data_IF_399725253387
#
_entry.id   IF_399725253387
#
_cell.length_a   1.000
_cell.length_b   1.000
_cell.length_c   1.000
_cell.angle_alpha   90.00
_cell.angle_beta   90.00
_cell.angle_gamma   90.00
#
_symmetry.space_group_name_H-M   'P 1'
#
loop_
_entity.id
_entity.type
_entity.pdbx_description
1 polymer ?
#
# COMPACT_ATOMS: atom_id res chain seq x y z
N UNK A 1 -1.04 -5.20 -76.94
CA UNK A 1 -1.63 -4.32 -75.82
C UNK A 1 -0.43 -3.95 -74.55
N UNK A 2 0.84 -3.28 -75.06
CA UNK A 2 1.89 -3.12 -74.13
C UNK A 2 1.31 -1.57 -73.24
N UNK A 3 1.49 -1.70 -72.18
CA UNK A 3 1.88 -0.24 -71.47
C UNK A 3 2.62 -0.33 -71.04
N UNK A 4 3.46 1.10 -70.12
CA UNK A 4 4.60 1.47 -70.43
C UNK A 4 5.42 1.78 -68.85
N UNK A 5 6.23 1.75 -68.25
CA UNK A 5 6.59 1.43 -67.19
C UNK A 5 6.57 2.78 -66.06
N UNK A 6 6.71 2.33 -65.00
CA UNK A 6 6.72 3.30 -63.47
C UNK A 6 7.97 3.03 -62.52
N UNK A 7 9.16 4.09 -62.13
CA UNK A 7 10.14 4.22 -62.35
C UNK A 7 10.56 3.93 -60.48
N UNK A 8 12.35 3.49 -60.47
CA UNK A 8 12.83 3.62 -59.56
C UNK A 8 13.05 4.42 -58.52
N UNK A 9 13.38 3.85 -57.14
CA UNK A 9 13.68 4.76 -55.90
C UNK A 9 15.02 4.42 -55.24
N UNK A 10 16.26 4.95 -55.28
CA UNK A 10 17.34 4.43 -54.47
C UNK A 10 17.31 4.97 -53.11
N UNK A 11 17.40 4.06 -52.34
CA UNK A 11 17.24 4.92 -50.62
C UNK A 11 19.03 5.46 -50.82
N UNK A 12 19.56 6.42 -50.46
CA UNK A 12 20.79 6.77 -50.57
C UNK A 12 20.94 7.68 -49.16
N UNK A 13 21.70 7.69 -48.09
CA UNK A 13 21.86 8.04 -46.86
C UNK A 13 22.27 9.72 -46.83
N UNK A 14 22.16 10.21 -45.66
CA UNK A 14 22.76 10.94 -45.34
C UNK A 14 22.88 11.68 -44.05
N UNK A 15 23.82 12.30 -43.09
CA UNK A 15 23.52 12.38 -41.74
C UNK A 15 23.48 13.78 -41.01
N UNK A 16 22.89 14.26 -40.05
CA UNK A 16 23.10 14.57 -39.15
C UNK A 16 22.00 16.62 -39.27
N UNK A 17 21.20 16.98 -38.76
CA UNK A 17 21.61 18.30 -37.68
C UNK A 17 20.77 18.33 -36.78
N UNK A 18 21.65 18.57 -35.40
CA UNK A 18 20.03 18.84 -34.23
C UNK A 18 20.38 19.94 -33.88
N UNK A 19 19.00 20.72 -34.31
CA UNK A 19 19.03 22.36 -33.93
C UNK A 19 17.65 22.50 -32.50
N UNK A 20 18.29 22.55 -31.20
CA UNK A 20 17.64 23.51 -30.61
C UNK A 20 16.06 23.53 -29.74
N UNK A 21 16.06 23.15 -28.61
CA UNK A 21 14.90 23.49 -28.00
C UNK A 21 15.37 24.06 -26.85
N UNK A 22 15.74 25.52 -26.69
CA UNK A 22 15.74 26.67 -25.46
C UNK A 22 14.89 26.08 -24.09
N UNK A 23 15.41 26.53 -23.27
CA UNK A 23 14.41 26.94 -22.04
C UNK A 23 14.98 26.28 -20.22
N UNK A 24 15.71 27.36 -19.91
CA UNK A 24 15.51 27.80 -18.35
C UNK A 24 16.96 26.74 -17.69
N UNK A 25 17.64 27.37 -17.25
CA UNK A 25 19.19 27.47 -16.19
C UNK A 25 19.43 28.75 -15.71
N UNK A 26 18.29 29.18 -15.04
CA UNK A 26 19.60 30.49 -14.15
C UNK A 26 18.53 30.22 -12.50
N UNK A 27 19.14 30.01 -11.48
CA UNK A 27 20.25 30.88 -10.97
C UNK A 27 21.28 29.60 -10.28
N UNK A 28 22.04 29.84 -10.31
CA UNK A 28 23.49 29.12 -9.57
C UNK A 28 24.40 29.94 -8.71
N UNK A 29 24.42 30.09 -7.20
CA UNK A 29 25.21 30.27 -6.09
C UNK A 29 25.97 31.81 -6.16
N UNK A 30 25.88 32.55 -4.92
CA UNK A 30 27.01 33.08 -4.49
C UNK A 30 26.88 32.55 -2.85
N UNK A 31 27.53 31.16 -2.48
CA UNK A 31 28.66 31.73 -1.41
C UNK A 31 29.27 32.51 -0.21
N UNK A 32 28.61 31.86 0.70
CA UNK A 32 30.29 31.57 1.89
C UNK A 32 30.07 32.60 3.29
N UNK A 33 30.03 31.94 4.54
CA UNK A 33 31.02 33.10 5.09
C UNK A 33 30.92 33.65 6.47
N UNK A 34 31.45 33.80 7.80
CA UNK A 34 31.66 34.21 8.93
C UNK A 34 30.73 34.69 10.04
N UNK A 35 30.26 33.46 11.21
CA UNK A 35 30.80 33.87 12.57
C UNK A 35 30.57 35.55 13.09
N UNK A 36 29.84 35.95 13.88
CA UNK A 36 29.90 36.36 15.02
C UNK A 36 28.72 37.27 15.80
N UNK A 37 28.95 36.39 17.04
CA UNK A 37 27.86 37.83 18.68
C UNK A 37 27.86 38.94 18.27
N UNK A 38 26.34 39.63 18.37
CA UNK A 38 26.86 40.81 19.93
C UNK A 38 25.37 41.18 19.95
N UNK A 39 25.32 41.52 21.23
CA UNK A 39 24.06 42.01 21.95
C UNK A 39 22.93 41.71 22.00
N UNK A 40 22.73 41.00 22.98
CA UNK A 40 21.00 41.62 24.09
C UNK A 40 21.40 43.05 24.30
N UNK A 41 19.87 43.55 23.88
CA UNK A 41 19.01 44.93 24.48
C UNK A 41 17.86 44.14 24.81
N UNK A 42 17.99 44.54 25.93
CA UNK A 42 16.52 44.29 26.91
C UNK A 42 15.37 45.46 26.40
N UNK A 43 14.56 44.90 26.04
CA UNK A 43 13.43 46.29 25.40
C UNK A 43 12.00 45.25 26.37
N UNK A 44 12.10 46.39 27.12
CA UNK A 44 10.23 46.21 28.44
C UNK A 44 9.53 46.77 28.02
N UNK A 45 8.49 46.17 27.54
CA UNK A 45 7.00 46.66 27.62
C UNK A 45 6.52 47.71 26.85
N UNK A 46 5.48 47.53 25.89
CA UNK A 46 4.19 47.83 26.08
C UNK A 46 3.21 47.30 25.16
N UNK A 47 2.14 46.80 25.24
CA UNK A 47 1.20 46.47 24.16
C UNK A 47 0.27 45.48 24.63
N UNK A 48 -0.46 45.95 25.10
CA UNK A 48 -1.74 44.88 25.57
C UNK A 48 -2.39 44.46 23.70
N UNK A 49 -2.06 42.98 23.36
CA UNK A 49 -2.56 42.79 22.08
C UNK A 49 -2.31 41.46 22.24
N UNK A 50 -3.32 40.77 21.52
CA UNK A 50 -3.77 39.16 21.92
C UNK A 50 -2.63 38.23 21.12
N UNK A 51 -1.87 38.19 22.03
CA UNK A 51 -1.11 36.49 21.25
C UNK A 51 -1.71 35.69 21.26
N UNK A 52 -2.46 35.59 19.55
CA UNK A 52 -2.88 34.55 19.07
C UNK A 52 -1.41 33.76 18.82
N UNK A 53 -0.78 33.20 19.93
CA UNK A 53 -0.06 32.01 19.65
C UNK A 53 -0.86 31.21 18.18
N UNK A 54 -0.78 30.67 17.50
CA UNK A 54 -0.59 30.51 16.63
C UNK A 54 0.17 28.94 16.96
N UNK A 55 -1.20 27.87 17.44
CA UNK A 55 -1.16 26.71 17.87
C UNK A 55 -0.67 26.51 16.42
N UNK A 56 0.45 25.59 15.33
CA UNK A 56 0.59 24.83 14.58
C UNK A 56 0.59 23.26 15.38
N UNK A 57 -0.74 22.86 15.09
CA UNK A 57 -0.33 21.21 15.31
C UNK A 57 0.27 20.46 14.07
N UNK A 58 1.39 20.75 13.83
CA UNK A 58 2.08 20.03 13.03
C UNK A 58 2.70 19.02 13.90
N UNK A 59 2.61 17.77 13.41
CA UNK A 59 2.80 16.74 14.11
C UNK A 59 2.38 15.73 14.88
N UNK A 60 1.95 14.47 14.95
CA UNK A 60 1.14 13.80 15.67
C UNK A 60 0.23 13.92 16.53
N UNK A 61 -0.78 13.53 15.27
CA UNK A 61 -2.24 13.90 15.73
C UNK A 61 -2.13 12.05 16.56
N UNK A 62 -1.82 12.11 17.45
CA UNK A 62 -2.00 10.74 18.64
C UNK A 62 -3.62 11.01 18.86
N UNK A 63 -4.68 10.30 17.74
CA UNK A 63 -5.52 9.47 17.64
C UNK A 63 -6.05 8.29 18.21
N UNK A 64 -6.15 8.78 20.25
CA UNK A 64 -7.69 7.75 20.35
C UNK A 64 -8.69 7.74 19.62
N UNK A 65 -9.29 6.39 19.18
CA UNK A 65 -8.75 4.41 19.69
C UNK A 65 -9.43 4.23 19.31
N UNK A 66 -9.55 3.99 17.51
CA UNK A 66 -10.33 2.92 16.88
C UNK A 66 -8.92 2.08 16.41
N UNK A 67 -9.35 1.03 17.45
CA UNK A 67 -8.47 0.10 17.40
C UNK A 67 -8.39 -0.77 15.84
N UNK A 68 -9.64 -0.74 14.93
CA UNK A 68 -9.68 -1.68 13.63
C UNK A 68 -9.27 -0.47 12.50
N UNK A 69 -7.97 -0.24 12.24
CA UNK A 69 -7.48 0.34 11.34
C UNK A 69 -7.09 -0.58 9.47
N UNK A 70 -7.08 0.07 8.83
CA UNK A 70 -6.61 -0.65 7.89
C UNK A 70 -4.95 -1.01 8.00
N UNK A 71 -4.52 -1.97 7.77
CA UNK A 71 -3.11 -2.49 8.08
C UNK A 71 -2.72 -3.13 9.12
N UNK A 72 -3.87 -3.33 10.04
CA UNK A 72 -4.11 -4.01 11.41
C UNK A 72 -4.58 -5.59 10.80
N UNK A 73 -4.05 -6.68 11.97
CA UNK A 73 -4.37 -7.89 11.80
C UNK A 73 -5.24 -8.86 12.39
N UNK A 74 -6.19 -9.28 11.85
CA UNK A 74 -7.61 -9.68 12.29
C UNK A 74 -8.05 -11.25 12.31
N UNK A 75 -8.66 -11.78 13.49
CA UNK A 75 -8.82 -13.15 13.34
C UNK A 75 -9.93 -12.94 12.97
N UNK A 76 -10.88 -14.15 12.08
CA UNK A 76 -12.09 -14.07 11.85
C UNK A 76 -12.20 -15.65 12.52
N UNK A 77 -14.02 -14.69 13.24
CA UNK A 77 -15.00 -15.92 14.20
C UNK A 77 -15.94 -16.53 13.58
N UNK A 78 -15.80 -15.88 12.16
CA UNK A 78 -17.01 -16.12 11.87
C UNK A 78 -16.74 -16.76 10.71
N UNK A 79 -18.34 -18.02 9.68
CA UNK A 79 -18.33 -18.33 8.70
C UNK A 79 -17.47 -19.16 7.97
N UNK A 80 -17.07 -19.48 6.84
CA UNK A 80 -16.06 -20.87 5.73
C UNK A 80 -14.50 -20.34 6.12
N UNK A 81 -14.04 -18.73 6.70
CA UNK A 81 -12.74 -18.40 6.89
C UNK A 81 -12.81 -18.62 8.21
N UNK A 82 -13.46 -19.18 9.54
CA UNK A 82 -12.97 -19.02 10.87
C UNK A 82 -11.98 -19.07 11.16
N UNK A 83 -11.63 -19.05 12.25
CA UNK A 83 -9.90 -19.24 12.48
C UNK A 83 -8.89 -18.80 11.70
N UNK A 84 -9.24 -18.08 10.48
CA UNK A 84 -7.73 -17.51 9.72
C UNK A 84 -7.44 -16.27 9.71
N UNK A 85 -6.48 -15.82 9.83
CA UNK A 85 -5.60 -14.62 10.09
C UNK A 85 -5.63 -13.81 8.50
N UNK A 86 -5.96 -12.23 8.95
CA UNK A 86 -6.49 -11.52 7.82
C UNK A 86 -5.74 -10.44 8.19
N UNK A 87 -5.92 -9.16 7.15
CA UNK A 87 -5.56 -8.13 7.16
C UNK A 87 -6.45 -7.04 6.88
N UNK A 88 -6.87 -6.00 7.48
CA UNK A 88 -7.86 -4.81 6.99
C UNK A 88 -7.59 -4.18 6.18
N UNK A 89 -7.67 -4.13 4.59
CA UNK A 89 -7.73 -3.93 3.95
C UNK A 89 -8.57 -2.16 4.11
N UNK A 90 -9.55 -2.16 3.99
CA UNK A 90 -10.33 -0.75 3.85
C UNK A 90 -11.34 -1.00 5.11
N UNK A 91 -11.55 -0.06 5.90
CA UNK A 91 -12.74 0.58 7.14
C UNK A 91 -13.80 0.93 6.08
N UNK A 92 -15.14 0.27 6.65
CA UNK A 92 -16.22 0.98 6.19
C UNK A 92 -17.13 1.30 7.37
N UNK A 93 -17.02 2.39 8.03
CA UNK A 93 -17.76 2.24 9.38
C UNK A 93 -19.86 3.00 9.04
N UNK A 94 -19.25 3.82 8.21
CA UNK A 94 -21.00 4.77 7.67
C UNK A 94 -21.57 3.90 6.91
N UNK A 95 -21.40 2.28 6.84
CA UNK A 95 -22.48 1.58 6.34
C UNK A 95 -22.40 1.52 4.77
N UNK A 96 -22.80 0.92 4.27
CA UNK A 96 -23.29 0.61 2.62
C UNK A 96 -24.79 0.68 2.01
N UNK A 97 -25.29 0.50 0.93
CA UNK A 97 -26.56 0.40 0.44
C UNK A 97 -26.90 -0.86 1.11
N UNK A 98 -26.27 -1.65 0.66
CA UNK A 98 -26.05 -3.63 0.74
C UNK A 98 -25.81 -3.97 2.06
N UNK A 99 -25.01 -3.36 2.80
CA UNK A 99 -24.38 -3.69 4.37
C UNK A 99 -24.96 -2.56 5.11
N UNK A 100 -25.92 -2.56 5.59
CA UNK A 100 -25.97 -1.08 6.53
C UNK A 100 -25.41 -1.26 8.07
N UNK A 101 -24.75 -2.22 8.16
CA UNK A 101 -23.75 -1.92 9.49
C UNK A 101 -22.18 -1.85 9.13
N UNK A 102 -21.40 -1.36 10.25
CA UNK A 102 -20.50 -1.40 10.15
C UNK A 102 -19.74 -2.23 9.57
N UNK A 103 -18.15 -2.37 8.28
CA UNK A 103 -17.79 -3.62 8.40
C UNK A 103 -16.69 -3.30 7.70
N UNK A 104 -15.43 -4.00 6.96
CA UNK A 104 -14.24 -4.32 6.81
C UNK A 104 -14.10 -5.16 5.29
N UNK A 105 -13.78 -4.51 4.61
CA UNK A 105 -12.83 -5.75 3.51
C UNK A 105 -11.84 -6.03 3.99
N UNK A 106 -11.69 -7.58 3.60
CA UNK A 106 -10.79 -8.17 4.82
C UNK A 106 -9.67 -8.97 3.71
N UNK A 107 -8.24 -9.18 3.61
CA UNK A 107 -7.58 -9.97 2.30
C UNK A 107 -6.90 -11.26 4.31
N UNK A 108 -6.97 -12.33 3.35
CA UNK A 108 -6.28 -13.02 4.49
C UNK A 108 -5.99 -14.27 4.04
N UNK A 109 -5.40 -15.27 4.42
CA UNK A 109 -4.83 -16.54 4.47
C UNK A 109 -5.69 -17.83 4.68
N UNK A 110 -6.27 -18.46 3.43
CA UNK A 110 -6.91 -19.67 3.77
C UNK A 110 -6.05 -20.89 3.76
N UNK A 111 -5.13 -20.96 3.08
CA UNK A 111 -4.28 -21.91 2.77
C UNK A 111 -2.52 -21.52 3.46
N UNK A 112 -2.50 -21.40 4.83
CA UNK A 112 -0.62 -21.12 5.26
C UNK A 112 -0.06 -22.22 4.76
N UNK A 113 1.22 -21.25 4.17
CA UNK A 113 2.63 -21.99 4.26
C UNK A 113 2.74 -23.18 5.48
N UNK A 114 3.46 -24.16 4.82
CA UNK A 114 3.81 -25.24 5.82
C UNK A 114 5.31 -25.29 5.80
N UNK A 115 5.87 -25.73 7.27
CA UNK A 115 7.11 -25.59 7.61
C UNK A 115 7.76 -26.37 6.55
N UNK A 116 9.16 -25.53 6.34
CA UNK A 116 10.22 -25.91 5.46
C UNK A 116 11.30 -26.63 6.40
N UNK A 117 11.81 -27.80 5.79
CA UNK A 117 12.81 -28.40 6.17
C UNK A 117 13.78 -28.57 5.44
N UNK A 118 15.53 -28.36 5.61
CA UNK A 118 16.37 -28.66 4.40
C UNK A 118 16.52 -29.42 3.57
N UNK A 119 16.17 -30.60 4.18
CA UNK A 119 15.40 -32.82 3.31
C UNK A 119 14.70 -32.04 2.68
N UNK A 120 13.70 -31.39 2.36
CA UNK A 120 12.54 -31.47 1.32
C UNK A 120 12.71 -31.25 0.12
N UNK A 121 14.31 -30.37 -0.05
CA UNK A 121 14.23 -30.27 -2.05
C UNK A 121 13.34 -29.87 -2.74
N UNK A 122 13.05 -30.66 -3.58
CA UNK A 122 12.22 -30.49 -4.60
C UNK A 122 10.39 -29.38 -3.80
N UNK A 123 10.02 -30.19 -2.81
CA UNK A 123 8.76 -30.01 -1.97
C UNK A 123 8.86 -28.67 -1.51
N UNK A 124 9.48 -27.96 -1.71
CA UNK A 124 9.42 -26.41 -0.88
C UNK A 124 8.70 -25.77 -1.92
N UNK A 125 8.54 -25.93 -3.20
CA UNK A 125 7.82 -25.05 -3.72
C UNK A 125 6.50 -25.29 -3.37
N UNK A 126 6.07 -26.65 -3.24
CA UNK A 126 4.41 -26.64 -3.24
C UNK A 126 3.90 -26.21 -1.34
N UNK A 127 5.42 -26.70 -0.39
CA UNK A 127 5.22 -25.99 1.10
C UNK A 127 4.93 -24.65 1.07
N UNK A 128 5.93 -23.98 -0.03
CA UNK A 128 5.15 -22.32 0.67
C UNK A 128 4.46 -21.54 -0.31
N UNK A 129 3.40 -22.47 -1.21
CA UNK A 129 2.77 -22.03 -1.76
C UNK A 129 1.22 -21.42 -0.91
N UNK A 130 0.94 -20.67 -0.84
CA UNK A 130 -0.35 -19.42 -0.30
C UNK A 130 -1.71 -19.41 -1.13
N UNK A 131 -2.65 -19.19 -0.48
CA UNK A 131 -3.59 -19.70 -1.06
C UNK A 131 -5.03 -18.53 -0.23
N UNK A 132 -5.23 -17.12 -0.95
CA UNK A 132 -5.38 -15.89 -0.19
C UNK A 132 -7.09 -16.18 -0.32
N UNK A 133 -7.84 -15.01 0.37
CA UNK A 133 -9.37 -14.94 0.11
C UNK A 133 -9.66 -13.64 0.28
N UNK A 134 -10.62 -12.81 -0.53
CA UNK A 134 -10.94 -11.65 0.06
C UNK A 134 -12.21 -11.33 0.18
N UNK A 135 -12.95 -10.93 1.24
CA UNK A 135 -14.30 -10.46 1.54
C UNK A 135 -14.51 -9.97 2.56
N UNK A 136 -15.86 -9.29 2.28
CA UNK A 136 -16.63 -8.15 3.28
C UNK A 136 -17.03 -8.91 4.49
N UNK A 137 -16.53 -8.31 6.00
CA UNK A 137 -17.25 -8.39 6.98
C UNK A 137 -17.49 -7.60 7.87
N UNK A 138 -18.82 -7.92 8.88
CA UNK A 138 -19.18 -7.23 9.92
C UNK A 138 -18.03 -7.21 11.29
N UNK A 139 -17.98 -6.44 11.78
CA UNK A 139 -16.95 -6.28 12.59
C UNK A 139 -17.26 -7.05 14.03
N UNK A 140 -17.88 -7.54 14.25
CA UNK A 140 -18.06 -8.30 15.20
C UNK A 140 -18.06 -9.82 15.41
N UNK A 141 -17.43 -10.27 13.67
CA UNK A 141 -17.18 -11.28 13.37
C UNK A 141 -15.93 -11.50 13.21
N UNK A 142 -15.07 -10.38 13.64
CA UNK A 142 -13.43 -10.24 13.68
C UNK A 142 -12.66 -10.00 15.63
N UNK A 143 -11.81 -10.78 15.63
CA UNK A 143 -11.63 -10.52 16.65
C UNK A 143 -10.41 -9.29 16.45
N UNK A 144 -10.20 -8.28 16.71
CA UNK A 144 -8.90 -7.17 16.73
C UNK A 144 -7.87 -8.30 17.17
N UNK A 145 -6.55 -8.06 16.45
CA UNK A 145 -5.52 -7.96 17.64
C UNK A 145 -4.07 -7.15 17.35
N UNK A 146 -3.06 -7.16 18.15
CA UNK A 146 -2.31 -6.07 18.45
C UNK A 146 -1.16 -6.21 17.48
N UNK A 147 -0.98 -6.92 16.56
CA UNK A 147 -0.15 -6.75 15.22
C UNK A 147 -0.62 -6.03 14.11
N UNK A 148 0.56 -5.32 13.92
CA UNK A 148 0.15 -5.07 12.49
C UNK A 148 1.05 -5.83 11.28
N UNK A 149 0.20 -5.78 10.46
CA UNK A 149 0.90 -6.37 8.85
C UNK A 149 1.00 -4.98 8.11
N UNK A 150 2.24 -4.30 7.41
CA UNK A 150 2.23 -3.58 6.30
C UNK A 150 2.36 -4.32 5.29
N UNK A 151 1.30 -4.91 4.67
CA UNK A 151 0.81 -5.40 3.18
C UNK A 151 0.64 -4.44 2.41
N UNK A 152 1.59 -3.82 1.65
CA UNK A 152 0.68 -2.76 0.53
C UNK A 152 0.04 -3.47 -0.21
N UNK A 153 -1.43 -3.82 -0.21
CA UNK A 153 -2.47 -3.95 -0.64
C UNK A 153 -3.39 -2.64 -1.15
N UNK A 154 -2.95 -2.54 -2.62
CA UNK A 154 -3.82 -1.61 -3.41
C UNK A 154 -4.96 -1.45 -2.75
N UNK A 155 -5.39 -0.53 -2.05
CA UNK A 155 -7.04 -0.12 -1.37
C UNK A 155 -7.93 -0.08 -3.40
N UNK A 156 -7.05 0.39 -4.26
CA UNK A 156 -8.02 0.60 -5.84
C UNK A 156 -8.17 -0.49 -6.05
N UNK A 157 -7.61 -1.80 -5.73
CA UNK A 157 -7.79 -3.51 -6.33
C UNK A 157 -9.03 -4.10 -5.45
N UNK A 158 -8.42 -3.79 -4.66
CA UNK A 158 -9.58 -4.30 -3.73
C UNK A 158 -10.55 -3.56 -3.05
N UNK A 159 -11.41 -3.62 -3.86
CA UNK A 159 -12.62 -2.52 -3.42
C UNK A 159 -14.04 -3.48 -3.48
N UNK A 160 -14.77 -2.72 -2.74
CA UNK A 160 -16.26 -3.62 -2.57
C UNK A 160 -17.19 -3.91 -3.83
N UNK A 161 -16.90 -3.45 -4.92
CA UNK A 161 -17.90 -3.71 -6.00
C UNK A 161 -16.75 -5.34 -6.52
N UNK A 162 -15.68 -5.57 -6.32
CA UNK A 162 -14.41 -6.56 -6.80
C UNK A 162 -15.02 -7.55 -5.93
N UNK A 163 -16.28 -7.68 -4.65
CA UNK A 163 -16.13 -8.79 -3.77
C UNK A 163 -17.48 -9.31 -4.22
N UNK A 164 -18.21 -8.72 -5.44
CA UNK A 164 -19.46 -8.89 -5.71
C UNK A 164 -19.63 -9.92 -6.61
N UNK A 165 -19.09 -9.69 -8.45
CA UNK A 165 -18.23 -10.37 -9.09
C UNK A 165 -17.35 -11.36 -9.11
N UNK A 166 -17.39 -13.09 -9.50
CA UNK A 166 -16.62 -13.65 -9.45
C UNK A 166 -15.13 -13.31 -10.23
N UNK A 167 -15.47 -13.02 -11.49
CA UNK A 167 -13.86 -12.73 -11.71
C UNK A 167 -13.30 -11.34 -11.44
N UNK A 168 -13.80 -10.50 -11.04
CA UNK A 168 -12.72 -9.30 -10.49
C UNK A 168 -12.19 -9.92 -8.95
N UNK A 169 -13.09 -10.73 -8.46
CA UNK A 169 -12.86 -10.94 -6.83
C UNK A 169 -11.57 -12.32 -7.38
N UNK A 170 -11.16 -12.88 -8.44
CA UNK A 170 -10.13 -13.66 -8.67
C UNK A 170 -8.96 -12.96 -9.02
N UNK A 171 -9.48 -11.71 -9.65
CA UNK A 171 -8.10 -10.95 -9.36
C UNK A 171 -7.30 -10.24 -8.36
N UNK A 172 -8.29 -9.91 -7.56
CA UNK A 172 -7.93 -9.44 -6.13
C UNK A 172 -7.77 -10.21 -5.17
N UNK A 173 -8.06 -11.67 -5.43
CA UNK A 173 -7.25 -13.13 -4.64
C UNK A 173 -6.03 -13.11 -5.06
N UNK A 174 -5.80 -13.38 -6.50
CA UNK A 174 -4.37 -13.26 -6.87
C UNK A 174 -3.50 -12.49 -6.45
N UNK A 175 -3.56 -10.90 -6.87
CA UNK A 175 -2.57 -9.99 -6.62
C UNK A 175 -2.47 -9.99 -4.68
N UNK A 176 -3.73 -10.49 -3.99
CA UNK A 176 -3.48 -10.84 -2.45
C UNK A 176 -2.41 -11.99 -2.48
N UNK A 177 -2.39 -13.24 -3.21
CA UNK A 177 -1.94 -14.26 -3.02
C UNK A 177 -0.18 -14.11 -3.48
N UNK A 178 0.02 -13.27 -4.66
CA UNK A 178 1.45 -13.09 -4.90
C UNK A 178 2.10 -12.14 -3.71
N UNK A 179 1.29 -10.96 -3.32
CA UNK A 179 2.00 -9.86 -2.20
C UNK A 179 1.92 -10.86 -1.14
N UNK A 180 1.27 -11.59 -0.58
CA UNK A 180 1.47 -12.45 0.72
C UNK A 180 3.05 -13.54 0.43
N UNK A 181 3.13 -14.71 -0.69
CA UNK A 181 4.38 -14.93 -1.27
C UNK A 181 5.18 -14.06 -0.85
N UNK A 182 5.45 -12.91 -1.38
CA UNK A 182 6.55 -11.91 -1.77
C UNK A 182 7.03 -11.60 -0.14
N UNK A 183 6.23 -10.77 0.92
CA UNK A 183 6.36 -10.77 2.62
C UNK A 183 6.88 -12.53 2.83
N UNK A 184 6.14 -13.35 2.37
CA UNK A 184 6.62 -14.60 3.70
C UNK A 184 7.89 -15.13 3.07
N UNK A 185 8.65 -14.82 1.90
CA UNK A 185 10.13 -15.06 1.14
C UNK A 185 10.73 -14.11 1.92
N UNK A 186 10.69 -12.94 2.40
CA UNK A 186 10.92 -11.75 3.35
C UNK A 186 11.37 -12.35 4.72
N UNK A 187 10.20 -13.45 5.11
CA UNK A 187 10.73 -13.84 6.46
C UNK A 187 9.47 -12.92 7.32
N UNK A 188 9.10 -11.62 7.08
CA UNK A 188 8.53 -10.69 8.08
C UNK A 188 7.30 -10.89 8.48
N UNK A 189 6.59 -10.45 9.44
CA UNK A 189 5.14 -11.01 10.22
C UNK A 189 5.18 -12.55 10.04
N UNK A 190 5.99 -13.03 11.03
CA UNK A 190 6.01 -14.82 10.96
C UNK A 190 4.75 -15.32 11.77
N UNK A 191 4.66 -14.19 12.90
CA UNK A 191 3.17 -15.05 13.54
C UNK A 191 1.70 -15.09 11.99
N UNK A 192 1.63 -13.83 11.40
CA UNK A 192 1.03 -14.27 10.57
C UNK A 192 0.81 -15.01 9.45
N UNK A 193 1.49 -15.64 9.39
CA UNK A 193 1.85 -16.92 8.23
C UNK A 193 1.52 -18.43 9.37
N UNK A 194 1.88 -18.30 10.30
CA UNK A 194 1.78 -19.73 11.45
C UNK A 194 0.32 -20.05 11.42
N UNK A 195 0.24 -20.74 11.09
CA UNK A 195 -1.31 -21.43 11.39
C UNK A 195 -1.72 -21.67 12.88
N UNK A 196 -2.86 -20.74 13.51
CA UNK A 196 -3.15 -20.96 14.44
C UNK A 196 -4.25 -22.12 14.60
N UNK A 197 -3.74 -23.10 15.67
CA UNK A 197 -4.33 -23.94 16.37
C UNK A 197 -5.65 -23.74 17.25
N UNK A 198 -6.51 -24.14 17.48
CA UNK A 198 -7.29 -24.15 17.96
C UNK A 198 -8.05 -25.53 18.26
#
# INVERSE_FOLDING_TARGET
>A
MATPPAPTSTIGGGCLHHEGQTGKAMQIFWIFHIRKHHHCTLGTLTGSGSHNRVWVPSLLQLQEGKFMKPGKVVLVLAGRYSGHKAVIVKNIDDGTSDHPYSHALVAGINRNPRKVTASMGKKIAKHSKIKSFVKIYNYSHLMPTRYSADTPLDKTVVNKDVCRDPAPKCKARWEARVKFEEIHKTGKNKWFFQKLRF
#
